data_IF_924251393189
#
_entry.id   IF_924251393189
#
_cell.length_a   1.000
_cell.length_b   1.000
_cell.length_c   1.000
_cell.angle_alpha   90.00
_cell.angle_beta   90.00
_cell.angle_gamma   90.00
#
_symmetry.space_group_name_H-M   'P 1'
#
loop_
_entity.id
_entity.type
_entity.pdbx_description
1 polymer ?
#
# COMPACT_ATOMS: atom_id res chain seq x y z
N UNK A 1 20.02 -3.88 12.54
CA UNK A 1 18.50 -3.77 11.82
C UNK A 1 17.49 -3.50 12.54
N UNK A 2 16.35 -2.84 12.13
CA UNK A 2 15.45 -2.09 13.16
C UNK A 2 14.40 -3.64 13.28
N UNK A 3 14.04 -3.94 14.84
CA UNK A 3 13.67 -4.79 15.29
C UNK A 3 12.70 -4.71 15.03
N UNK A 4 11.46 -6.15 14.53
CA UNK A 4 10.24 -5.47 13.81
C UNK A 4 9.24 -5.81 14.88
N UNK A 5 7.97 -5.09 14.35
CA UNK A 5 6.96 -4.77 15.05
C UNK A 5 5.92 -6.31 14.99
N UNK A 6 5.04 -7.02 15.76
CA UNK A 6 3.75 -7.80 15.24
C UNK A 6 2.68 -6.77 14.90
N UNK A 7 2.17 -6.86 13.68
CA UNK A 7 1.25 -5.98 12.95
C UNK A 7 0.16 -6.95 13.54
N UNK A 8 -0.82 -5.57 13.84
CA UNK A 8 -2.38 -6.60 13.71
C UNK A 8 -2.94 -6.87 12.69
N UNK A 9 -3.70 -7.95 12.48
CA UNK A 9 -4.21 -8.32 10.92
C UNK A 9 -5.78 -8.69 11.33
N UNK A 10 -6.64 -8.35 10.10
CA UNK A 10 -7.72 -8.39 9.44
C UNK A 10 -7.66 -9.21 8.39
N UNK A 11 -8.71 -9.95 8.14
CA UNK A 11 -8.84 -11.00 7.08
C UNK A 11 -10.01 -11.11 6.46
N UNK A 12 -9.78 -11.77 5.31
CA UNK A 12 -10.96 -12.41 4.15
C UNK A 12 -10.54 -13.66 3.55
N UNK A 13 -11.79 -14.19 3.09
CA UNK A 13 -12.04 -15.78 2.73
C UNK A 13 -11.93 -16.47 3.70
N UNK A 14 -11.87 -18.16 3.17
CA UNK A 14 -11.41 -19.15 4.02
C UNK A 14 -9.94 -19.48 4.58
N UNK A 15 -10.00 -19.51 5.66
CA UNK A 15 -8.52 -20.03 7.09
C UNK A 15 -7.86 -20.89 6.06
N UNK A 16 -8.60 -21.87 5.53
CA UNK A 16 -8.43 -23.54 4.46
C UNK A 16 -7.84 -22.96 3.28
N UNK A 17 -7.78 -21.64 2.91
CA UNK A 17 -7.92 -21.54 1.18
C UNK A 17 -6.02 -21.45 1.34
N UNK A 18 -5.74 -22.65 -0.12
CA UNK A 18 -4.54 -23.23 -0.78
C UNK A 18 -3.93 -21.12 -0.57
N UNK A 19 -4.12 -20.44 -1.54
CA UNK A 19 -3.47 -19.45 -1.77
C UNK A 19 -3.22 -18.41 -1.09
N UNK A 20 -2.57 -17.34 -0.72
CA UNK A 20 -2.58 -16.38 0.94
C UNK A 20 -2.04 -15.27 0.31
N UNK A 21 -2.37 -14.11 0.61
CA UNK A 21 -2.17 -12.63 0.30
C UNK A 21 -2.15 -11.73 1.51
N UNK A 22 -0.78 -11.14 1.54
CA UNK A 22 -0.81 -10.10 2.31
C UNK A 22 -1.13 -8.60 1.62
N UNK A 23 -1.73 -7.60 2.17
CA UNK A 23 -2.23 -6.88 2.09
C UNK A 23 -2.09 -5.34 2.66
N UNK A 24 -1.28 -4.70 2.24
CA UNK A 24 -0.56 -2.91 2.81
C UNK A 24 -1.03 -1.70 2.20
N UNK A 25 -1.16 -1.68 3.46
CA UNK A 25 -2.20 -0.14 3.13
C UNK A 25 -0.82 1.51 3.01
N UNK A 26 -1.45 2.58 2.68
CA UNK A 26 -0.97 3.48 2.23
C UNK A 26 -0.27 4.55 3.87
N UNK A 27 -0.01 5.61 3.55
CA UNK A 27 0.20 6.57 4.86
C UNK A 27 -1.29 7.69 5.17
N UNK A 28 -1.00 7.45 6.40
CA UNK A 28 -2.52 7.80 7.14
C UNK A 28 -3.69 6.85 6.89
N UNK A 29 -3.75 6.00 6.80
CA UNK A 29 -4.90 4.65 6.19
C UNK A 29 -4.78 3.70 7.52
N UNK A 30 -5.10 2.44 7.06
CA UNK A 30 -5.48 1.20 7.85
C UNK A 30 -5.42 -0.34 7.22
N UNK A 31 -5.48 -1.41 7.86
CA UNK A 31 -5.99 -2.31 7.03
C UNK A 31 -6.99 -2.38 6.70
N UNK A 32 -8.23 -1.74 7.31
CA UNK A 32 -9.38 -1.91 7.19
C UNK A 32 -9.33 -1.60 5.49
N UNK A 33 -9.23 -0.14 5.00
CA UNK A 33 -9.33 0.23 3.89
C UNK A 33 -8.56 -0.56 2.43
N UNK A 34 -8.19 -1.40 3.08
CA UNK A 34 -8.08 -2.54 1.79
C UNK A 34 -9.11 -3.53 1.49
N UNK A 35 -9.74 -3.08 1.78
CA UNK A 35 -11.38 -4.37 1.53
C UNK A 35 -11.05 -4.68 0.32
N UNK A 36 -11.39 -4.18 -0.64
CA UNK A 36 -11.95 -3.82 -2.12
C UNK A 36 -11.02 -5.34 -2.63
N UNK A 37 -9.14 -5.33 -2.49
CA UNK A 37 -8.76 -6.07 -2.81
C UNK A 37 -8.94 -7.88 -1.80
N UNK A 38 -9.14 -7.54 -0.34
CA UNK A 38 -9.10 -8.29 0.35
C UNK A 38 -10.98 -9.21 0.36
N UNK A 39 -12.03 -8.18 -0.42
CA UNK A 39 -12.92 -9.12 -0.78
C UNK A 39 -13.32 -9.89 -2.34
N UNK A 40 -12.29 -9.26 -3.35
CA UNK A 40 -12.10 -9.54 -4.73
C UNK A 40 -11.20 -10.75 -4.07
N UNK A 41 -10.12 -10.93 -3.54
CA UNK A 41 -9.53 -12.30 -3.18
C UNK A 41 -9.92 -13.02 -2.48
N UNK A 42 -11.02 -12.60 -1.80
CA UNK A 42 -12.05 -13.90 -1.20
C UNK A 42 -12.54 -14.80 -1.89
N UNK A 43 -13.50 -13.83 -2.87
CA UNK A 43 -14.40 -14.07 -3.89
C UNK A 43 -13.68 -15.24 -4.91
N UNK A 44 -11.94 -15.07 -5.19
CA UNK A 44 -11.17 -15.56 -6.37
C UNK A 44 -10.41 -16.87 -5.55
N UNK A 45 -10.78 -17.00 -4.10
CA UNK A 45 -10.67 -18.47 -3.46
C UNK A 45 -9.33 -18.00 -2.86
N UNK A 46 -8.52 -17.18 -2.26
CA UNK A 46 -8.04 -16.74 -1.76
C UNK A 46 -8.29 -16.60 -0.48
N UNK A 47 -7.37 -16.66 0.52
CA UNK A 47 -6.88 -16.35 2.14
C UNK A 47 -6.54 -15.20 1.94
N UNK A 48 -7.04 -13.78 2.47
CA UNK A 48 -6.23 -12.22 2.08
C UNK A 48 -6.33 -11.50 3.88
N UNK A 49 -4.73 -11.51 3.90
CA UNK A 49 -4.79 -10.96 5.19
C UNK A 49 -3.97 -9.22 5.12
N UNK A 50 -4.73 -8.10 5.63
CA UNK A 50 -4.16 -7.35 5.57
C UNK A 50 -3.78 -6.60 6.96
N UNK A 51 -2.79 -5.88 7.15
CA UNK A 51 -2.03 -5.44 8.67
C UNK A 51 -2.15 -4.19 8.57
N UNK A 52 -2.37 -3.47 9.55
CA UNK A 52 -1.95 -2.34 10.27
C UNK A 52 -0.50 -1.98 10.18
N UNK A 53 0.08 -1.10 9.68
CA UNK A 53 1.25 -0.73 9.77
C UNK A 53 1.60 0.20 10.75
N UNK A 54 3.08 0.05 11.54
CA UNK A 54 3.29 0.40 12.67
C UNK A 54 2.63 2.12 12.55
N UNK A 55 2.32 2.58 13.75
CA UNK A 55 1.92 3.60 14.13
C UNK A 55 0.35 4.22 13.30
N UNK A 56 -0.16 3.43 13.38
CA UNK A 56 -1.73 3.84 12.37
C UNK A 56 -2.31 2.37 12.33
N UNK A 57 -3.51 2.64 12.29
CA UNK A 57 -5.14 1.70 12.50
C UNK A 57 -4.59 1.38 14.41
N UNK A 58 -4.71 0.04 14.43
CA UNK A 58 -4.49 -0.64 16.16
C UNK A 58 -2.90 -1.17 16.34
N UNK A 59 -2.13 -0.54 15.40
CA UNK A 59 -0.65 -0.94 15.49
C UNK A 59 -0.04 -0.25 16.38
N UNK A 60 0.96 -0.77 17.11
CA UNK A 60 2.08 -0.09 18.26
C UNK A 60 2.65 1.26 17.15
N UNK A 61 2.80 2.32 18.37
CA UNK A 61 3.38 3.23 17.89
C UNK A 61 5.34 2.84 18.16
N UNK A 62 5.91 3.77 17.56
CA UNK A 62 7.57 3.34 17.07
C UNK A 62 8.38 5.05 17.35
N UNK A 63 9.19 4.60 17.60
CA UNK A 63 10.26 5.57 17.19
C UNK A 63 10.54 5.47 16.02
N UNK A 64 11.35 4.83 15.35
CA UNK A 64 11.60 4.68 13.70
C UNK A 64 10.10 3.90 12.85
N UNK A 65 10.60 5.36 12.17
CA UNK A 65 9.43 5.35 11.30
C UNK A 65 10.27 5.28 9.84
N UNK A 66 11.36 4.41 9.71
CA UNK A 66 12.12 4.50 8.18
C UNK A 66 11.09 3.12 7.55
N UNK A 67 11.62 3.77 6.36
CA UNK A 67 11.04 2.41 5.30
C UNK A 67 11.96 1.42 5.72
N UNK A 68 12.95 0.87 6.01
CA UNK A 68 13.43 -0.24 6.46
C UNK A 68 12.97 -0.55 7.67
N UNK A 69 12.13 -0.03 8.53
CA UNK A 69 11.40 -0.66 9.36
C UNK A 69 10.43 -0.67 9.29
N UNK A 70 9.17 0.22 8.27
CA UNK A 70 8.10 -0.82 7.66
C UNK A 70 8.54 -2.04 6.76
N UNK A 71 9.65 -2.02 6.30
CA UNK A 71 9.91 -3.05 5.84
C UNK A 71 10.29 -4.62 6.22
N UNK A 72 10.88 -3.96 7.39
CA UNK A 72 10.90 -4.87 8.28
C UNK A 72 9.87 -5.59 9.04
N UNK A 73 8.93 -4.74 9.75
CA UNK A 73 7.53 -5.52 10.11
C UNK A 73 6.63 -6.18 8.99
N UNK A 74 6.78 -5.99 7.80
CA UNK A 74 5.72 -6.53 6.55
C UNK A 74 6.48 -7.73 6.48
N UNK A 75 8.08 -7.99 6.50
CA UNK A 75 8.93 -8.89 5.99
C UNK A 75 8.47 -10.30 7.30
N UNK A 76 8.72 -9.24 8.56
CA UNK A 76 8.38 -10.33 10.05
C UNK A 76 6.89 -11.00 9.87
N UNK A 77 6.03 -10.21 9.09
CA UNK A 77 4.76 -10.62 8.75
C UNK A 77 4.58 -12.07 7.93
N UNK A 78 4.03 -13.14 8.37
CA UNK A 78 4.53 -14.19 7.77
C UNK A 78 2.62 -15.08 7.35
N UNK A 79 2.27 -15.65 6.31
CA UNK A 79 1.17 -17.06 6.50
C UNK A 79 1.14 -17.51 7.45
N UNK A 80 -0.14 -18.00 8.10
CA UNK A 80 -0.61 -19.11 8.67
C UNK A 80 0.13 -20.21 8.40
N UNK A 81 0.44 -20.67 9.00
CA UNK A 81 1.45 -21.94 9.01
C UNK A 81 2.65 -21.99 8.25
N UNK A 82 3.01 -20.67 8.17
CA UNK A 82 4.43 -20.32 7.31
C UNK A 82 4.51 -20.82 6.09
N UNK A 83 6.00 -20.16 5.88
CA UNK A 83 6.25 -20.14 4.23
C UNK A 83 5.93 -18.80 3.65
N UNK A 84 6.41 -18.93 2.20
CA UNK A 84 6.11 -17.83 1.56
C UNK A 84 4.41 -16.86 1.16
N UNK A 85 4.62 -15.56 1.15
CA UNK A 85 3.14 -15.39 0.31
C UNK A 85 2.81 -15.80 -0.81
N UNK A 86 1.80 -15.75 -1.42
CA UNK A 86 1.50 -16.30 -2.47
C UNK A 86 1.72 -15.05 -3.75
N UNK A 87 0.98 -13.80 -3.03
CA UNK A 87 0.98 -12.33 -3.69
C UNK A 87 1.13 -11.48 -2.37
N UNK A 88 1.50 -10.51 -2.56
CA UNK A 88 1.87 -9.23 -1.71
C UNK A 88 1.31 -7.86 -2.30
N UNK A 89 0.32 -7.30 -1.78
CA UNK A 89 -0.40 -5.73 -2.39
C UNK A 89 -0.25 -4.94 -2.07
N UNK A 90 0.94 -3.51 -2.26
CA UNK A 90 1.43 -2.80 -1.49
C UNK A 90 0.90 -1.62 -1.94
N UNK A 91 0.05 -0.77 -1.26
CA UNK A 91 -0.91 0.56 -2.06
C UNK A 91 0.48 2.12 -1.36
N UNK A 92 0.81 2.84 -1.94
CA UNK A 92 1.50 4.42 -1.32
C UNK A 92 2.81 3.78 -0.89
N UNK A 93 2.93 4.24 0.81
CA UNK A 93 3.88 3.72 1.73
C UNK A 93 3.73 2.45 2.03
N UNK A 94 2.69 1.24 1.73
CA UNK A 94 2.99 -0.55 1.30
C UNK A 94 3.17 -0.36 0.78
N UNK A 95 3.11 -0.27 -1.07
CA UNK A 95 3.98 -0.21 -1.52
C UNK A 95 5.62 0.03 -1.20
N UNK A 96 6.09 1.64 -0.67
CA UNK A 96 7.42 1.31 -0.90
C UNK A 96 8.09 0.26 0.10
N UNK A 97 7.29 -0.21 1.45
CA UNK A 97 7.41 -1.11 2.38
C UNK A 97 8.07 -2.20 1.58
N UNK A 98 6.76 -2.66 0.98
CA UNK A 98 6.66 -4.14 0.68
C UNK A 98 7.98 -4.47 -0.65
N UNK A 99 8.18 -3.10 -1.47
CA UNK A 99 9.33 -3.27 -2.53
C UNK A 99 10.60 -3.38 -1.51
N UNK A 100 10.53 -3.20 -0.93
CA UNK A 100 12.21 -2.49 0.25
C UNK A 100 12.02 -4.54 0.59
N UNK A 101 10.70 -5.13 1.57
CA UNK A 101 10.52 -6.20 1.92
C UNK A 101 11.65 -7.07 0.89
N UNK A 102 10.42 -6.70 -0.23
CA UNK A 102 11.14 -8.44 -1.53
C UNK A 102 12.35 -8.18 -2.17
N UNK A 103 12.97 -6.76 -1.93
CA UNK A 103 13.98 -7.35 -2.39
C UNK A 103 15.15 -7.11 -1.41
N UNK A 104 14.83 -7.42 -0.50
CA UNK A 104 15.94 -8.07 0.63
C UNK A 104 15.69 -8.85 1.10
N UNK A 105 14.37 -9.52 1.10
CA UNK A 105 13.72 -11.12 1.62
C UNK A 105 13.90 -12.05 0.34
N UNK A 106 14.82 -12.63 -0.18
CA UNK A 106 14.28 -13.46 -1.03
C UNK A 106 13.60 -14.56 -0.74
N UNK A 107 12.64 -14.92 -1.16
CA UNK A 107 11.40 -16.13 -1.06
C UNK A 107 10.11 -15.57 0.17
N UNK A 108 10.37 -14.50 0.22
CA UNK A 108 9.28 -13.67 1.13
C UNK A 108 7.84 -14.02 0.43
N UNK A 109 8.30 -13.23 -0.57
CA UNK A 109 7.01 -13.42 -1.22
C UNK A 109 7.17 -13.69 -2.97
N UNK A 110 6.19 -14.28 -3.45
CA UNK A 110 6.09 -15.27 -5.06
C UNK A 110 6.01 -14.07 -6.05
N UNK A 111 4.69 -13.58 -5.34
CA UNK A 111 4.43 -12.22 -6.72
C UNK A 111 4.27 -10.99 -5.71
N UNK A 112 4.59 -9.81 -6.15
CA UNK A 112 3.99 -8.39 -5.84
C UNK A 112 3.19 -7.58 -6.98
N UNK A 113 2.28 -7.06 -6.37
CA UNK A 113 1.24 -6.16 -6.77
C UNK A 113 1.16 -4.32 -6.36
N UNK A 114 1.95 -3.63 -7.07
CA UNK A 114 2.11 -2.31 -6.39
C UNK A 114 0.68 -0.83 -6.93
N UNK A 115 0.56 -0.60 -5.76
CA UNK A 115 -0.71 0.32 -6.21
C UNK A 115 0.06 1.44 -5.90
N UNK A 116 -0.24 2.20 -6.89
CA UNK A 116 0.53 4.04 -7.27
C UNK A 116 1.79 4.10 -5.85
N UNK A 117 3.00 3.53 -6.41
CA UNK A 117 3.50 2.84 -5.17
C UNK A 117 4.71 4.33 -4.98
N UNK A 118 4.64 4.74 -3.51
CA UNK A 118 5.68 5.44 -3.39
C UNK A 118 7.51 5.77 -3.11
N UNK A 119 7.36 4.98 -4.94
CA UNK A 119 9.16 4.77 -5.11
C UNK A 119 9.86 5.78 -4.81
N UNK A 120 9.65 6.75 -4.64
CA UNK A 120 10.35 7.79 -5.16
C UNK A 120 9.24 9.31 -4.75
N UNK A 121 9.78 9.35 -4.18
CA UNK A 121 9.01 11.52 -3.90
C UNK A 121 9.76 12.44 -3.81
N UNK A 122 9.49 12.83 -4.99
CA UNK A 122 10.04 14.51 -5.02
C UNK A 122 9.02 15.24 -4.27
N UNK A 123 10.27 16.75 -4.02
CA UNK A 123 9.65 17.63 -2.74
C UNK A 123 8.02 17.82 -3.44
N UNK A 124 7.91 18.04 -4.45
CA UNK A 124 6.79 18.83 -4.97
C UNK A 124 5.52 17.65 -4.57
N UNK A 125 5.76 16.16 -4.22
CA UNK A 125 5.12 15.36 -4.26
C UNK A 125 4.83 15.06 -2.63
N UNK A 126 5.85 14.94 -1.96
CA UNK A 126 5.93 15.26 -0.27
C UNK A 126 5.05 16.27 0.31
N UNK A 127 5.02 17.64 -0.35
CA UNK A 127 4.56 18.69 0.10
C UNK A 127 2.70 18.32 -0.32
N UNK A 128 2.57 17.27 -1.12
CA UNK A 128 0.88 17.56 -2.07
C UNK A 128 0.55 16.18 -0.60
N UNK A 129 1.49 15.05 -0.16
CA UNK A 129 1.32 14.42 0.66
C UNK A 129 0.75 14.76 1.91
N UNK A 130 1.75 15.62 2.35
CA UNK A 130 1.78 16.40 4.03
C UNK A 130 0.42 17.02 4.02
N UNK A 131 0.20 18.08 3.11
CA UNK A 131 -1.43 18.97 2.75
C UNK A 131 -2.47 17.64 3.06
N UNK A 132 -2.23 16.92 2.06
CA UNK A 132 -3.73 16.05 2.20
C UNK A 132 -3.62 14.96 3.78
N UNK A 133 -2.66 14.90 4.32
CA UNK A 133 -2.57 14.75 6.02
C UNK A 133 -3.06 15.24 7.02
N UNK A 134 -2.20 16.91 7.01
CA UNK A 134 -2.38 17.79 7.91
C UNK A 134 -4.44 18.03 7.37
N UNK A 135 -4.64 17.92 6.27
CA UNK A 135 -6.26 18.48 6.07
C UNK A 135 -7.04 17.11 6.98
N UNK A 136 -6.79 15.96 6.80
CA UNK A 136 -7.06 14.44 7.42
C UNK A 136 -6.83 14.40 8.90
N UNK A 137 -6.41 15.51 9.18
CA UNK A 137 -6.08 15.24 10.70
C UNK A 137 -6.62 16.54 11.52
N UNK A 138 -7.12 17.83 10.47
CA UNK A 138 -7.85 18.88 11.11
C UNK A 138 -9.29 18.77 11.12
N UNK A 139 -9.88 17.66 10.28
CA UNK A 139 -11.45 17.35 10.34
C UNK A 139 -11.49 15.70 9.74
N UNK A 140 -11.00 14.87 10.85
CA UNK A 140 -11.09 13.90 10.61
C UNK A 140 -12.46 13.29 10.71
N UNK A 141 -13.97 13.91 10.09
CA UNK A 141 -15.23 13.35 10.33
C UNK A 141 -15.66 12.81 8.86
N UNK A 142 -16.45 11.75 9.02
CA UNK A 142 -16.96 11.67 7.80
C UNK A 142 -17.44 12.19 6.56
N UNK A 143 -18.30 13.45 7.33
CA UNK A 143 -18.39 14.33 6.92
C UNK A 143 -17.46 15.30 5.52
N UNK A 144 -16.22 15.09 6.35
CA UNK A 144 -15.31 15.74 5.26
C UNK A 144 -14.58 15.21 4.18
N UNK A 145 -14.69 13.88 4.75
CA UNK A 145 -14.16 12.76 3.85
C UNK A 145 -14.88 12.75 2.40
N UNK A 146 -16.64 12.90 2.57
CA UNK A 146 -17.32 13.08 2.14
C UNK A 146 -17.28 14.31 0.75
N UNK A 147 -16.82 15.58 1.74
CA UNK A 147 -16.85 16.62 0.65
C UNK A 147 -15.59 16.47 -0.10
N UNK A 148 -14.68 15.99 0.90
CA UNK A 148 -13.06 15.85 -0.46
C UNK A 148 -13.37 15.11 -1.40
N UNK A 149 -14.32 13.80 -1.02
CA UNK A 149 -14.52 12.40 -2.07
C UNK A 149 -15.65 11.63 -1.94
N UNK A 150 -16.77 12.91 -3.12
CA UNK A 150 -18.17 12.69 -2.99
C UNK A 150 -18.74 11.51 -3.94
N UNK A 151 -17.81 10.72 -4.75
CA UNK A 151 -17.65 9.71 -5.74
C UNK A 151 -17.61 8.57 -5.03
N UNK A 152 -16.71 8.47 -4.10
CA UNK A 152 -16.21 7.07 -3.23
C UNK A 152 -17.43 6.59 -2.91
N UNK A 153 -17.20 5.22 -2.41
CA UNK A 153 -18.34 4.23 -2.29
C UNK A 153 -17.99 4.64 -0.48
N UNK A 154 -19.35 4.85 0.39
CA UNK A 154 -19.83 5.12 1.90
C UNK A 154 -18.82 4.35 2.52
N UNK A 155 -18.28 3.26 2.09
CA UNK A 155 -17.66 2.77 3.74
C UNK A 155 -16.20 2.68 2.90
N UNK A 156 -15.86 2.99 2.20
CA UNK A 156 -14.60 3.55 1.81
C UNK A 156 -14.33 5.11 2.58
N UNK A 157 -15.23 5.97 2.54
CA UNK A 157 -15.62 7.14 3.74
C UNK A 157 -15.50 7.37 5.12
N UNK A 158 -16.38 5.95 4.92
CA UNK A 158 -16.14 6.21 7.01
C UNK A 158 -14.87 5.47 7.03
N UNK A 159 -14.38 4.25 6.31
CA UNK A 159 -13.22 3.51 7.00
C UNK A 159 -12.03 4.39 6.64
N UNK A 160 -11.86 5.69 5.81
CA UNK A 160 -10.70 6.81 6.28
C UNK A 160 -11.33 7.99 7.07
N UNK A 161 -12.10 7.94 7.22
CA UNK A 161 -12.80 8.85 8.86
C UNK A 161 -12.46 7.94 9.81
N UNK A 162 -12.64 6.95 9.80
CA UNK A 162 -12.21 6.07 10.96
C UNK A 162 -10.65 5.42 10.87
N UNK A 163 -9.45 5.78 10.17
CA UNK A 163 -8.22 5.39 9.73
C UNK A 163 -7.30 6.96 10.47
N UNK A 164 -8.39 7.91 10.01
CA UNK A 164 -7.44 9.54 10.00
C UNK A 164 -7.34 9.39 12.01
N UNK A 165 -8.82 9.13 12.58
CA UNK A 165 -8.57 8.86 13.98
C UNK A 165 -7.62 8.27 14.59
N UNK A 166 -7.58 7.29 13.67
CA UNK A 166 -6.53 6.14 14.65
C UNK A 166 -5.02 6.64 14.64
N UNK A 167 -4.63 7.56 13.38
CA UNK A 167 -3.20 7.15 12.70
C UNK A 167 -3.22 8.09 13.70
N UNK A 168 -1.60 7.88 14.38
CA UNK A 168 -0.94 8.61 14.95
C UNK A 168 -0.08 9.85 13.93
N UNK A 169 -0.51 11.14 14.38
CA UNK A 169 -0.30 12.61 13.45
C UNK A 169 1.31 12.49 13.75
N UNK A 170 1.78 12.08 14.84
CA UNK A 170 2.81 12.11 15.32
C UNK A 170 3.59 11.23 13.92
N UNK A 171 3.46 9.78 13.74
CA UNK A 171 4.11 8.83 13.58
C UNK A 171 4.13 9.10 11.70
N UNK A 172 2.98 10.19 11.37
CA UNK A 172 2.98 10.10 10.13
C UNK A 172 3.65 11.23 9.90
N UNK A 173 4.06 12.10 10.32
CA UNK A 173 5.20 13.35 10.37
C UNK A 173 6.09 12.76 10.36
N UNK A 174 7.17 11.93 10.95
CA UNK A 174 8.14 11.03 11.69
C UNK A 174 8.38 10.28 10.46
N UNK A 175 7.26 9.60 9.46
CA UNK A 175 7.62 8.60 8.46
C UNK A 175 8.10 9.65 7.18
N UNK A 176 7.83 10.96 7.15
CA UNK A 176 8.08 12.22 6.18
C UNK A 176 8.82 12.40 6.69
N UNK A 177 10.24 12.78 7.60
CA UNK A 177 11.07 13.50 8.06
C UNK A 177 12.18 12.16 8.15
N UNK A 178 11.92 10.74 8.65
CA UNK A 178 12.68 10.03 8.63
C UNK A 178 13.28 9.37 7.38
N UNK A 179 12.69 9.72 6.38
CA UNK A 179 12.84 9.01 4.88
C UNK A 179 13.17 10.41 3.94
N UNK A 180 13.92 11.36 4.45
CA UNK A 180 14.33 12.69 3.77
C UNK A 180 15.78 11.99 3.07
N UNK A 181 16.28 11.87 1.94
CA UNK A 181 14.76 11.95 0.38
C UNK A 181 14.69 10.44 0.62
N UNK A 182 13.47 10.63 0.16
CA UNK A 182 12.37 9.28 0.35
C UNK A 182 12.87 8.65 -1.49
N UNK A 183 13.57 7.81 -1.28
CA UNK A 183 14.29 7.08 -2.23
C UNK A 183 14.49 5.18 -2.39
N UNK A 184 13.54 4.65 -2.57
CA UNK A 184 13.74 2.68 -2.99
C UNK A 184 13.78 2.58 -4.60
N UNK A 185 14.07 3.27 -5.27
CA UNK A 185 14.29 3.11 -6.62
C UNK A 185 15.46 2.23 -6.70
N UNK A 186 16.42 1.72 -5.64
CA UNK A 186 17.40 0.84 -5.74
C UNK A 186 16.79 -0.83 -5.46
N UNK A 187 15.72 -0.87 -4.44
CA UNK A 187 15.35 -1.88 -4.26
C UNK A 187 13.83 -2.06 -5.13
N UNK A 188 13.75 -1.40 -6.22
CA UNK A 188 12.70 -1.54 -7.02
C UNK A 188 13.18 -2.70 -8.60
N UNK A 189 14.68 -1.82 -8.58
CA UNK A 189 15.28 -2.28 -9.83
C UNK A 189 15.68 -3.69 -9.60
N UNK A 190 15.79 -4.01 -8.12
CA UNK A 190 16.25 -4.95 -7.78
C UNK A 190 15.51 -6.34 -7.74
N UNK A 191 14.18 -5.92 -7.52
CA UNK A 191 13.07 -6.74 -7.28
C UNK A 191 13.29 -8.16 -8.26
N UNK A 192 13.37 -9.20 -7.80
CA UNK A 192 13.76 -10.75 -8.05
C UNK A 192 12.48 -11.81 -8.32
N UNK A 193 11.38 -10.87 -8.66
CA UNK A 193 9.88 -11.49 -8.69
C UNK A 193 8.76 -10.85 -9.55
N UNK A 194 8.07 -11.33 -10.15
CA UNK A 194 7.21 -11.09 -10.92
C UNK A 194 6.16 -10.14 -10.21
N UNK A 195 6.42 -8.67 -11.06
CA UNK A 195 5.77 -7.28 -10.22
C UNK A 195 4.91 -6.59 -11.07
N UNK A 196 3.93 -6.21 -10.51
CA UNK A 196 3.00 -5.72 -11.71
C UNK A 196 2.37 -3.97 -10.76
N UNK A 197 2.87 -3.06 -11.39
CA UNK A 197 2.35 -1.77 -10.56
C UNK A 197 0.62 -1.20 -11.53
N UNK A 198 0.02 -1.23 -10.43
CA UNK A 198 -1.22 -0.53 -11.01
C UNK A 198 -0.84 1.12 -10.58
N UNK A 199 -0.75 1.95 -11.58
CA UNK A 199 -0.54 3.40 -11.56
C UNK A 199 -1.78 4.17 -11.46
N UNK A 200 -2.12 5.23 -10.81
CA UNK A 200 -2.80 6.41 -10.73
C UNK A 200 -2.86 7.36 -12.34
N UNK A 201 -3.74 7.76 -12.82
CA UNK A 201 -3.63 8.34 -13.77
C UNK A 201 -2.60 9.96 -13.71
N UNK A 202 -1.04 10.10 -14.46
CA UNK A 202 -0.74 11.17 -14.34
C UNK A 202 -1.76 12.53 -14.29
N UNK A 203 -2.38 12.47 -15.24
CA UNK A 203 -3.23 13.45 -15.69
C UNK A 203 -4.10 14.01 -14.59
N UNK A 204 -3.96 13.17 -13.58
CA UNK A 204 -5.44 13.49 -12.27
C UNK A 204 -4.18 13.76 -11.05
N UNK A 205 -3.40 12.54 -10.69
CA UNK A 205 -2.54 12.54 -9.68
C UNK A 205 -2.06 10.98 -9.28
N UNK A 206 -1.09 10.91 -9.83
CA UNK A 206 0.00 9.63 -9.41
C UNK A 206 1.41 10.52 -8.80
N UNK A 207 1.36 9.02 -7.77
CA UNK A 207 2.97 9.68 -7.44
C UNK A 207 3.72 8.51 -8.09
N UNK A 208 3.54 7.39 -8.68
CA UNK A 208 4.71 6.85 -9.34
C UNK A 208 4.51 7.07 -11.43
N UNK A 209 5.53 8.05 -11.35
CA UNK A 209 4.99 8.64 -12.63
C UNK A 209 6.37 9.18 -13.48
N UNK A 210 5.89 9.85 -14.75
CA UNK A 210 7.37 10.31 -15.42
C UNK A 210 8.70 9.51 -15.91
N UNK A 211 9.82 9.26 -15.42
CA UNK A 211 11.22 9.28 -15.33
C UNK A 211 11.24 7.79 -14.66
N UNK A 212 10.56 8.41 -13.49
CA UNK A 212 10.73 6.75 -12.29
C UNK A 212 9.73 5.58 -13.12
N UNK A 213 9.20 5.82 -13.92
CA UNK A 213 8.23 4.57 -14.85
C UNK A 213 9.11 3.73 -16.02
N UNK A 214 10.40 5.05 -16.50
CA UNK A 214 10.98 4.15 -17.44
C UNK A 214 12.33 3.40 -16.42
N UNK A 215 12.33 3.99 -15.54
CA UNK A 215 13.59 3.61 -14.56
C UNK A 215 13.25 2.23 -13.89
N UNK A 216 12.29 2.16 -12.93
CA UNK A 216 11.53 0.92 -12.75
C UNK A 216 11.06 -0.44 -14.21
N UNK A 217 10.62 0.34 -14.85
CA UNK A 217 10.59 -1.06 -15.82
C UNK A 217 11.52 -1.28 -16.51
N UNK A 218 13.08 -0.86 -16.41
CA UNK A 218 14.34 -1.36 -17.00
C UNK A 218 14.52 -2.60 -16.10
N UNK A 219 13.92 -3.42 -15.58
CA UNK A 219 13.80 -4.57 -14.90
C UNK A 219 12.54 -5.39 -15.06
N UNK A 220 12.77 -6.56 -16.23
CA UNK A 220 12.24 -7.14 -17.06
C UNK A 220 11.05 -7.80 -16.24
N UNK A 221 11.06 -7.91 -15.08
CA UNK A 221 9.83 -8.59 -14.21
C UNK A 221 8.71 -7.56 -13.87
N UNK A 222 8.94 -6.10 -14.11
CA UNK A 222 8.15 -5.29 -13.58
C UNK A 222 7.39 -5.07 -15.02
N UNK A 223 6.52 -5.02 -14.91
CA UNK A 223 5.25 -4.46 -15.43
C UNK A 223 4.34 -3.65 -14.94
N UNK A 224 3.67 -2.21 -15.79
CA UNK A 224 2.85 -1.21 -15.17
C UNK A 224 1.78 -1.30 -16.26
N UNK A 225 0.75 -0.80 -15.50
CA UNK A 225 -0.49 -0.23 -15.90
C UNK A 225 -1.00 0.99 -15.62
N UNK A 226 -1.68 1.45 -16.40
CA UNK A 226 -2.60 2.93 -15.73
C UNK A 226 -4.02 2.79 -15.75
N UNK A 227 -4.44 3.69 -14.32
CA UNK A 227 -5.93 3.30 -14.40
C UNK A 227 -6.57 4.89 -14.43
N UNK A 228 -7.07 4.91 -15.89
CA UNK A 228 -7.29 5.71 -16.64
C UNK A 228 -8.61 6.81 -15.45
N UNK A 229 -8.41 8.56 -15.15
CA UNK A 229 -9.10 8.97 -14.92
C UNK A 229 -8.96 8.65 -12.95
N UNK A 230 -8.58 8.04 -12.42
CA UNK A 230 -7.97 7.63 -11.16
C UNK A 230 -6.68 8.45 -10.64
N UNK A 231 -7.25 8.64 -9.60
CA UNK A 231 -6.13 9.67 -8.69
C UNK A 231 -5.53 8.82 -7.83
N UNK A 232 -4.67 8.90 -6.91
CA UNK A 232 -3.52 8.64 -5.93
C UNK A 232 -4.27 6.98 -5.43
N UNK A 233 -5.62 6.99 -5.26
CA UNK A 233 -6.20 6.06 -4.45
C UNK A 233 -7.23 5.31 -5.72
N UNK A 234 -6.31 4.28 -6.91
CA UNK A 234 -7.15 4.29 -8.15
C UNK A 234 -8.32 2.97 -7.59
N UNK A 235 -8.32 2.13 -6.67
CA UNK A 235 -9.16 1.23 -6.14
C UNK A 235 -10.69 1.96 -5.09
N UNK A 236 -10.33 3.21 -4.90
CA UNK A 236 -11.79 4.10 -4.59
C UNK A 236 -12.58 4.99 -5.72
N UNK A 237 -11.27 5.74 -6.70
CA UNK A 237 -11.56 6.51 -7.55
C UNK A 237 -12.22 5.47 -8.98
N UNK A 238 -11.52 4.57 -9.57
CA UNK A 238 -12.42 3.53 -10.08
C UNK A 238 -12.55 2.48 -9.80
N UNK A 239 -13.08 2.02 -8.65
CA UNK A 239 -12.73 0.30 -8.49
C UNK A 239 -13.58 -0.51 -9.21
N UNK A 240 -13.89 -0.70 -10.26
CA UNK A 240 -14.23 -1.67 -10.98
C UNK A 240 -13.07 -1.75 -12.05
N UNK A 241 -12.62 -0.94 -12.83
CA UNK A 241 -11.45 -0.66 -13.76
C UNK A 241 -10.11 -1.12 -12.57
N UNK A 242 -9.89 -0.77 -11.44
CA UNK A 242 -8.66 -1.13 -10.42
C UNK A 242 -8.85 -2.96 -10.09
N UNK A 243 -10.37 -3.15 -9.96
CA UNK A 243 -10.17 -4.94 -9.89
C UNK A 243 -10.23 -5.55 -10.94
N UNK A 244 -10.58 -5.29 -12.17
CA UNK A 244 -10.72 -6.02 -13.04
C UNK A 244 -9.31 -5.53 -13.68
N UNK A 245 -8.30 -4.94 -13.18
CA UNK A 245 -6.80 -4.93 -13.98
C UNK A 245 -6.11 -6.01 -12.56
N UNK A 246 -6.59 -5.50 -11.40
CA UNK A 246 -6.09 -6.58 -10.50
C UNK A 246 -6.34 -7.79 -11.20
N UNK A 247 -7.18 -8.35 -11.26
CA UNK A 247 -7.68 -9.66 -11.55
C UNK A 247 -6.92 -10.33 -12.22
N UNK A 248 -6.61 -9.47 -13.73
CA UNK A 248 -5.94 -9.67 -14.51
C UNK A 248 -4.87 -10.34 -14.32
N UNK A 249 -4.21 -9.96 -13.21
CA UNK A 249 -2.75 -10.23 -13.03
C UNK A 249 -3.07 -11.28 -11.80
N UNK A 250 -3.61 -11.42 -10.91
CA UNK A 250 -3.33 -12.50 -10.65
C UNK A 250 -3.52 -13.96 -10.58
N UNK A 251 -4.44 -14.10 -11.71
CA UNK A 251 -4.43 -15.28 -12.75
C UNK A 251 -3.78 -16.00 -13.27
N UNK A 252 -2.69 -15.82 -13.85
CA UNK A 252 -1.59 -15.95 -14.57
C UNK A 252 -0.42 -17.05 -13.45
#
# INVERSE_FOLDING_TARGET
MPSPLLLPRLAWGAAAAPRRALLVHGLGSNGALMWRYGVTLADAGWHATAVDLRGHGTAPRALDYTLAAYAADVAATTPDGGGPWDLVVGHSLGGAATTVAAARHVGWTRRLVLVDPAIHLVPHDRDVVRESQERSFADPGVAAVRAEHPTWHEHDIELKALSAQQASRWAVEQTSEQNDPWDVRRDAVRLAIPTHVIAADPTVYSIFKGELVHEVLANPLVSVSVVAGAGHSPHRDKPEATMAEFLSRIHV
#
